data_IF_833962232567
#
_entry.id   IF_833962232567
#
_cell.length_a   1.000
_cell.length_b   1.000
_cell.length_c   1.000
_cell.angle_alpha   90.00
_cell.angle_beta   90.00
_cell.angle_gamma   90.00
#
_symmetry.space_group_name_H-M   'P 1'
#
loop_
_entity.id
_entity.type
_entity.pdbx_description
1 polymer ?
#
# COMPACT_ATOMS: atom_id res chain seq x y z
N UNK A 1 -44.42 -11.96 30.54
CA UNK A 1 -43.54 -11.19 31.68
C UNK A 1 -42.27 -10.85 30.14
N UNK A 2 -41.68 -9.79 29.59
CA UNK A 2 -40.91 -9.78 28.68
C UNK A 2 -40.34 -8.79 30.26
N UNK A 3 -38.66 -9.01 30.10
CA UNK A 3 -37.81 -8.28 29.21
C UNK A 3 -36.35 -9.33 28.54
N UNK A 4 -36.37 -8.45 27.05
CA UNK A 4 -34.62 -8.03 26.58
C UNK A 4 -33.61 -8.74 27.57
N UNK A 5 -32.71 -9.25 26.64
CA UNK A 5 -31.21 -8.86 26.79
C UNK A 5 -30.51 -9.79 25.78
N UNK A 6 -30.51 -8.42 24.37
CA UNK A 6 -29.00 -8.37 23.49
C UNK A 6 -27.58 -8.46 23.83
N UNK A 7 -26.68 -9.35 23.40
CA UNK A 7 -25.03 -8.80 22.58
C UNK A 7 -24.51 -10.17 22.46
N UNK A 8 -23.82 -9.97 21.60
CA UNK A 8 -22.50 -10.48 21.43
C UNK A 8 -22.26 -11.47 20.13
N UNK A 9 -21.65 -10.88 19.34
CA UNK A 9 -21.23 -11.60 18.00
C UNK A 9 -19.96 -12.35 17.84
N UNK A 10 -19.85 -13.32 17.43
CA UNK A 10 -17.89 -13.79 17.61
C UNK A 10 -17.63 -14.49 18.24
N UNK A 11 -17.49 -16.16 17.73
CA UNK A 11 -16.11 -16.50 17.74
C UNK A 11 -16.39 -18.17 17.10
N UNK A 12 -16.41 -18.15 16.06
CA UNK A 12 -16.08 -19.74 15.24
C UNK A 12 -14.73 -19.67 14.17
N UNK A 13 -14.00 -20.17 15.28
CA UNK A 13 -12.97 -21.39 14.91
C UNK A 13 -12.34 -21.85 14.16
N UNK A 14 -11.21 -21.33 13.68
CA UNK A 14 -10.42 -21.71 13.19
C UNK A 14 -9.91 -22.83 12.75
N UNK A 15 -10.12 -23.79 11.51
CA UNK A 15 -9.93 -25.44 10.82
C UNK A 15 -9.34 -24.99 9.24
N UNK A 16 -8.24 -25.49 9.54
CA UNK A 16 -7.75 -24.74 8.17
C UNK A 16 -7.94 -24.99 6.49
N UNK A 17 -8.00 -24.32 5.73
CA UNK A 17 -7.77 -24.52 4.17
C UNK A 17 -7.04 -23.35 3.56
N UNK A 18 -6.26 -23.55 3.09
CA UNK A 18 -5.27 -22.14 2.42
C UNK A 18 -6.11 -21.89 0.87
N UNK A 19 -7.42 -21.39 1.73
CA UNK A 19 -7.93 -20.73 0.48
C UNK A 19 -7.18 -19.46 -0.31
N UNK A 20 -6.82 -19.46 -1.83
CA UNK A 20 -6.62 -17.86 -2.17
C UNK A 20 -7.46 -17.04 -1.32
N UNK A 21 -6.78 -15.60 -1.14
CA UNK A 21 -7.70 -14.96 -0.81
C UNK A 21 -9.19 -14.12 -1.81
N UNK A 22 -8.93 -13.85 -3.10
CA UNK A 22 -9.22 -13.87 -4.07
C UNK A 22 -10.15 -14.94 -4.68
N UNK A 23 -10.98 -15.92 -3.86
CA UNK A 23 -12.41 -16.54 -4.13
C UNK A 23 -12.76 -15.22 -4.70
N UNK A 24 -13.00 -15.12 -6.08
CA UNK A 24 -14.59 -14.00 -6.71
C UNK A 24 -15.53 -14.74 -6.24
N UNK A 25 -16.37 -13.81 -5.58
CA UNK A 25 -17.70 -13.72 -5.08
C UNK A 25 -18.48 -14.23 -6.45
N UNK A 26 -19.93 -14.52 -6.49
CA UNK A 26 -20.42 -15.02 -7.47
C UNK A 26 -21.22 -14.31 -7.93
N UNK A 27 -20.95 -14.03 -9.61
CA UNK A 27 -21.12 -12.69 -9.82
C UNK A 27 -22.82 -12.32 -10.32
N UNK A 28 -22.89 -11.55 -9.18
CA UNK A 28 -23.93 -11.10 -8.82
C UNK A 28 -24.67 -10.31 -7.62
N UNK A 29 -23.80 -10.42 -6.55
CA UNK A 29 -24.64 -9.96 -5.09
C UNK A 29 -23.58 -8.71 -4.58
N UNK A 30 -24.50 -7.37 -4.77
CA UNK A 30 -23.98 -6.52 -4.58
C UNK A 30 -25.26 -5.71 -3.02
N UNK A 31 -24.95 -6.13 -2.14
CA UNK A 31 -25.20 -5.49 -1.04
C UNK A 31 -25.64 -4.05 -0.59
N UNK A 32 -27.19 -3.86 -0.31
CA UNK A 32 -27.33 -2.20 -0.19
C UNK A 32 -26.36 -1.50 0.66
N UNK A 33 -26.08 -0.53 0.30
CA UNK A 33 -25.08 0.48 1.52
C UNK A 33 -23.41 0.06 1.37
N UNK A 34 -22.96 -0.57 0.66
CA UNK A 34 -21.41 -1.04 0.35
C UNK A 34 -20.92 0.24 -0.10
N UNK A 35 -20.09 1.12 0.63
CA UNK A 35 -18.83 2.31 -0.20
C UNK A 35 -18.56 1.13 -0.91
N UNK A 36 -18.31 2.07 -2.38
CA UNK A 36 -18.02 1.23 -3.52
C UNK A 36 -16.68 1.04 -3.13
N UNK A 37 -16.28 -0.49 -2.86
CA UNK A 37 -15.00 -1.15 -2.92
C UNK A 37 -14.11 -0.16 -3.64
N UNK A 38 -13.22 0.71 -3.28
CA UNK A 38 -12.32 1.48 -4.11
C UNK A 38 -11.30 0.51 -4.70
N UNK A 39 -11.48 0.13 -5.92
CA UNK A 39 -10.56 -1.06 -6.70
C UNK A 39 -9.44 -0.36 -7.18
N UNK A 40 -8.45 -0.78 -7.27
CA UNK A 40 -7.29 -0.38 -8.38
C UNK A 40 -7.96 -0.64 -9.55
N UNK A 41 -7.34 0.42 -10.78
CA UNK A 41 -7.62 0.92 -11.61
C UNK A 41 -6.55 0.33 -12.46
N UNK A 42 -5.10 0.00 -12.02
CA UNK A 42 -3.67 -0.64 -13.03
C UNK A 42 -3.80 -2.02 -12.84
N UNK A 43 -3.16 -2.70 -13.48
CA UNK A 43 -2.92 -4.17 -13.05
C UNK A 43 -2.14 -4.43 -12.64
N UNK A 44 -1.91 -5.46 -11.97
CA UNK A 44 -0.61 -6.15 -10.86
C UNK A 44 0.82 -5.76 -11.84
N UNK A 45 0.82 -6.20 -12.95
CA UNK A 45 1.85 -6.06 -13.63
C UNK A 45 2.49 -4.65 -13.62
N UNK A 46 2.09 -3.59 -14.63
CA UNK A 46 1.56 -2.40 -14.07
C UNK A 46 2.30 -2.42 -12.33
N UNK A 47 1.69 -2.28 -11.65
CA UNK A 47 1.66 -2.17 -10.46
C UNK A 47 3.10 -2.28 -9.62
N UNK A 48 3.43 -3.54 -10.16
CA UNK A 48 4.87 -4.39 -10.61
C UNK A 48 5.94 -3.42 -11.00
N UNK A 49 5.91 -3.03 -11.85
CA UNK A 49 6.67 -1.99 -12.60
C UNK A 49 6.95 -0.52 -12.19
N UNK A 50 5.81 -0.17 -11.97
CA UNK A 50 6.24 1.33 -10.83
C UNK A 50 6.67 1.53 -9.74
N UNK A 51 6.46 -0.19 -8.97
CA UNK A 51 6.89 -0.08 -7.70
C UNK A 51 8.54 -0.55 -7.59
N UNK A 52 8.70 -1.43 -8.55
CA UNK A 52 10.60 -1.35 -8.99
C UNK A 52 11.22 -0.55 -9.27
N UNK A 53 10.18 1.00 -9.80
CA UNK A 53 10.92 1.82 -10.82
C UNK A 53 11.13 2.89 -9.75
N UNK A 54 10.12 2.91 -8.19
CA UNK A 54 10.51 3.42 -6.95
C UNK A 54 11.59 2.60 -6.19
N UNK A 55 11.61 2.10 -5.95
CA UNK A 55 12.77 1.21 -5.27
C UNK A 55 14.11 1.50 -6.28
N UNK A 56 14.25 1.32 -7.61
CA UNK A 56 15.36 1.89 -8.07
C UNK A 56 15.73 3.27 -7.87
N UNK A 57 14.39 4.32 -7.50
CA UNK A 57 15.17 5.95 -7.42
C UNK A 57 14.97 5.81 -6.11
N UNK A 58 14.76 5.29 -5.04
CA UNK A 58 14.77 5.35 -3.44
C UNK A 58 16.07 5.06 -3.28
N UNK A 59 16.56 3.92 -3.96
CA UNK A 59 17.58 3.16 -2.87
C UNK A 59 18.78 3.64 -3.53
N UNK A 60 18.86 5.08 -4.42
CA UNK A 60 19.87 5.65 -4.85
C UNK A 60 20.90 6.56 -4.12
N UNK A 61 22.22 7.14 -4.25
CA UNK A 61 22.63 7.98 -3.49
C UNK A 61 22.13 9.43 -2.91
N UNK A 62 20.79 9.50 -4.56
CA UNK A 62 20.47 10.63 -4.25
C UNK A 62 19.58 10.77 -4.85
N UNK A 63 18.16 10.77 -4.00
CA UNK A 63 16.62 10.42 -4.57
C UNK A 63 16.07 12.08 -5.25
N UNK A 64 14.94 11.43 -6.47
CA UNK A 64 14.68 12.69 -6.98
C UNK A 64 13.35 12.93 -6.26
N UNK A 65 12.75 13.70 -5.83
CA UNK A 65 11.40 14.12 -5.57
C UNK A 65 10.56 14.00 -6.53
N UNK A 66 10.81 14.65 -8.18
CA UNK A 66 10.53 15.25 -8.97
C UNK A 66 9.78 13.98 -10.13
N UNK A 67 10.91 13.00 -9.58
CA UNK A 67 10.59 11.59 -10.25
C UNK A 67 9.61 10.68 -9.34
N UNK A 68 9.91 10.60 -7.85
CA UNK A 68 9.21 9.94 -7.63
C UNK A 68 7.62 10.67 -7.40
N UNK A 69 7.38 11.92 -7.64
CA UNK A 69 6.00 12.15 -7.70
C UNK A 69 5.38 12.04 -9.06
N UNK A 70 6.18 11.97 -10.14
CA UNK A 70 5.66 11.93 -11.41
C UNK A 70 6.15 10.48 -11.77
N UNK A 71 6.19 9.15 -11.04
CA UNK A 71 5.71 7.96 -10.89
C UNK A 71 4.76 7.69 -10.22
N UNK A 72 4.10 8.71 -9.29
CA UNK A 72 2.75 8.42 -8.62
C UNK A 72 1.44 9.18 -9.24
N UNK A 73 2.30 10.11 -10.18
CA UNK A 73 1.23 11.03 -10.51
C UNK A 73 -0.04 10.47 -11.22
N UNK A 74 -1.04 11.01 -11.09
CA UNK A 74 -2.08 10.41 -11.83
C UNK A 74 -2.64 8.68 -11.50
N UNK A 75 -2.30 8.47 -10.36
CA UNK A 75 -2.89 7.57 -9.76
C UNK A 75 -4.06 7.55 -8.29
N UNK A 76 -4.78 6.68 -8.10
CA UNK A 76 -5.35 7.25 -7.39
C UNK A 76 -5.55 6.32 -5.61
N UNK A 77 -5.78 6.35 -4.82
CA UNK A 77 -5.64 5.69 -3.53
C UNK A 77 -5.27 4.24 -3.72
N UNK A 78 -6.18 3.69 -4.34
CA UNK A 78 -6.43 2.08 -4.38
C UNK A 78 -5.07 1.47 -5.66
N UNK A 79 -4.80 2.71 -6.10
CA UNK A 79 -3.74 2.22 -7.02
C UNK A 79 -2.29 2.22 -6.59
N UNK A 80 -1.99 3.52 -5.84
CA UNK A 80 -0.82 3.32 -4.34
C UNK A 80 -0.99 2.27 -3.93
N UNK A 81 -2.11 1.66 -2.72
CA UNK A 81 -1.91 0.55 -2.39
C UNK A 81 -1.37 -0.97 -3.35
N UNK A 82 -2.20 -0.67 -4.71
CA UNK A 82 -1.73 -2.34 -5.30
C UNK A 82 0.01 -2.07 -5.65
N UNK A 83 0.16 -0.81 -6.10
CA UNK A 83 2.27 -0.59 -6.00
C UNK A 83 2.50 -0.42 -4.57
N UNK A 84 2.02 -0.27 -3.54
CA UNK A 84 2.67 -0.27 -2.02
C UNK A 84 2.43 -2.41 -2.31
N UNK A 85 1.62 -2.40 -1.97
CA UNK A 85 1.75 -4.29 -1.92
C UNK A 85 2.63 -4.97 -2.66
N UNK A 86 2.91 -4.55 -4.50
CA UNK A 86 4.07 -5.03 -5.19
C UNK A 86 5.40 -4.14 -4.46
N UNK A 87 5.71 -3.68 -4.07
CA UNK A 87 6.67 -2.78 -3.53
C UNK A 87 7.60 -3.41 -2.41
N UNK A 88 6.41 -4.48 -1.60
CA UNK A 88 6.48 -5.26 -0.07
C UNK A 88 7.25 -4.01 0.71
N UNK A 89 8.13 -4.92 1.69
CA UNK A 89 9.25 -4.59 2.70
C UNK A 89 10.66 -4.67 2.18
N UNK A 90 11.65 -3.68 2.09
CA UNK A 90 12.37 -3.91 1.67
C UNK A 90 13.77 -3.30 2.51
N UNK A 91 15.33 -3.38 2.75
CA UNK A 91 15.92 -2.91 3.29
C UNK A 91 17.03 -1.76 2.89
N UNK A 92 15.90 -0.47 4.28
CA UNK A 92 16.36 0.80 4.24
C UNK A 92 18.01 1.18 5.00
N UNK A 93 18.86 1.35 4.34
CA UNK A 93 20.67 2.06 4.66
C UNK A 93 20.50 3.08 5.05
N UNK A 94 20.52 4.48 5.90
CA UNK A 94 20.62 5.60 5.90
C UNK A 94 22.04 6.15 5.49
N UNK A 95 22.86 5.11 5.72
CA UNK A 95 24.35 5.58 5.82
C UNK A 95 24.71 5.27 4.17
N UNK A 96 24.83 4.30 3.48
CA UNK A 96 25.08 3.59 2.46
C UNK A 96 24.08 3.18 1.53
N UNK A 97 23.24 3.32 0.61
CA UNK A 97 21.64 3.23 -0.33
C UNK A 97 22.52 1.94 -1.42
N UNK A 98 23.35 0.99 -0.61
CA UNK A 98 23.28 0.03 -1.77
C UNK A 98 23.69 -1.49 -0.93
N UNK A 99 22.22 -1.82 -0.37
CA UNK A 99 21.73 -3.09 0.17
C UNK A 99 22.78 -4.18 1.05
N UNK A 100 24.16 -3.38 1.19
CA UNK A 100 24.99 -4.11 2.27
C UNK A 100 25.71 -4.21 3.47
N UNK A 101 24.92 -2.69 3.90
CA UNK A 101 24.79 -2.16 5.68
C UNK A 101 24.53 -3.14 6.53
N UNK A 102 25.18 -3.58 7.64
CA UNK A 102 24.84 -4.22 9.06
C UNK A 102 24.26 -3.33 9.72
N UNK A 103 23.58 -1.78 9.05
CA UNK A 103 23.14 -1.19 10.01
C UNK A 103 21.67 -0.76 9.68
N UNK A 104 21.38 -1.19 8.28
CA UNK A 104 19.94 -0.47 7.78
C UNK A 104 19.34 -1.88 8.26
N UNK A 105 17.96 -1.34 8.24
CA UNK A 105 16.04 -1.91 8.88
C UNK A 105 15.09 -2.23 7.73
N UNK A 106 14.18 -2.21 7.87
CA UNK A 106 13.10 -2.75 6.88
C UNK A 106 12.00 -2.11 7.06
N UNK A 107 11.63 -1.44 6.24
CA UNK A 107 10.44 -0.55 5.94
C UNK A 107 9.74 -0.74 4.70
N UNK A 108 8.62 0.06 4.82
CA UNK A 108 7.81 -0.27 3.17
C UNK A 108 8.03 0.93 2.55
N UNK A 109 6.80 1.02 1.62
CA UNK A 109 7.16 2.14 0.45
C UNK A 109 6.59 3.52 0.92
N UNK A 110 5.30 3.76 1.87
CA UNK A 110 5.07 5.04 2.78
C UNK A 110 6.73 5.43 3.43
N UNK A 111 6.94 4.26 4.08
CA UNK A 111 8.06 4.91 5.51
C UNK A 111 9.41 5.07 4.42
N UNK A 112 9.55 4.70 3.12
CA UNK A 112 10.86 5.14 2.92
C UNK A 112 10.35 6.41 1.86
N UNK A 113 9.66 6.57 1.26
CA UNK A 113 8.87 7.93 0.94
C UNK A 113 9.19 9.16 1.79
N UNK A 114 8.57 8.97 2.77
CA UNK A 114 8.78 9.88 4.28
C UNK A 114 10.16 9.68 4.43
N UNK A 115 10.76 9.27 4.46
CA UNK A 115 12.57 9.28 5.12
C UNK A 115 12.89 10.26 3.90
N UNK A 116 12.64 10.39 2.71
CA UNK A 116 13.51 10.01 1.37
C UNK A 116 12.94 11.57 0.88
N UNK A 117 12.20 11.89 1.00
CA UNK A 117 11.74 12.71 0.03
C UNK A 117 11.53 14.07 0.98
N UNK A 118 11.65 15.28 0.43
CA UNK A 118 11.43 16.44 0.91
C UNK A 118 9.86 16.77 1.61
N UNK A 119 9.46 17.64 2.55
CA UNK A 119 8.70 18.02 3.31
C UNK A 119 7.56 18.77 2.08
N UNK A 120 7.92 19.12 1.46
CA UNK A 120 7.50 19.98 0.20
C UNK A 120 6.82 19.02 -0.39
N UNK A 121 7.66 18.09 -1.15
CA UNK A 121 7.02 16.61 -1.96
C UNK A 121 6.13 15.92 -1.20
N UNK A 122 6.55 15.61 0.22
CA UNK A 122 5.66 15.10 1.14
C UNK A 122 4.08 15.70 0.98
N UNK A 123 3.65 17.22 1.10
CA UNK A 123 3.12 17.46 1.12
C UNK A 123 2.12 17.73 -0.23
N UNK A 124 2.67 17.38 -1.51
CA UNK A 124 2.13 17.16 -2.49
C UNK A 124 1.64 15.83 -2.56
N UNK A 125 2.39 14.78 -1.87
CA UNK A 125 1.87 13.38 -2.13
C UNK A 125 0.02 13.21 -1.25
N UNK A 126 0.45 14.32 0.33
CA UNK A 126 -0.64 14.34 0.85
C UNK A 126 -1.70 14.66 0.14
N UNK A 127 -1.87 15.62 -0.95
CA UNK A 127 -2.90 16.18 -1.87
C UNK A 127 -3.44 14.81 -2.78
N UNK A 128 -2.64 14.24 -3.69
CA UNK A 128 -2.74 13.05 -4.53
C UNK A 128 -3.42 12.00 -3.15
N UNK A 129 -3.03 11.49 -2.01
CA UNK A 129 -3.16 10.57 -1.56
C UNK A 129 -3.89 10.81 -0.28
N UNK A 130 -4.45 11.55 0.55
CA UNK A 130 -4.91 11.97 1.52
C UNK A 130 -5.31 11.31 2.97
N UNK A 131 -5.24 10.25 2.43
CA UNK A 131 -6.09 8.50 3.56
C UNK A 131 -4.64 7.97 3.68
N UNK A 132 -3.63 8.53 2.67
CA UNK A 132 -2.21 7.56 3.03
C UNK A 132 -1.10 8.65 3.81
N UNK A 133 -0.86 9.75 3.42
CA UNK A 133 0.11 10.55 3.37
C UNK A 133 -0.42 12.40 4.40
#
# INVERSE_FOLDING_TARGET
MNPLLILGALWFFFSGNKGNPYQEAPSGYIPAGTKEEIKPTISVGKAKSIASALYEELDRYLTSDAKIISLLKGYNEADYLAIYNQFGVKKHDPVFPTGSSILGYNIDLTEWIIKELSESSIAQLRKMFPSIF
#
